data_IF_973296370978
#
_entry.id   IF_973296370978
#
_cell.length_a   1.000
_cell.length_b   1.000
_cell.length_c   1.000
_cell.angle_alpha   90.00
_cell.angle_beta   90.00
_cell.angle_gamma   90.00
#
_symmetry.space_group_name_H-M   'P 1'
#
loop_
_entity.id
_entity.type
_entity.pdbx_description
1 polymer ?
#
# COMPACT_ATOMS: atom_id res chain seq x y z
N UNK A 1 16.05 15.31 19.89
CA UNK A 1 16.87 15.20 18.15
C UNK A 1 16.00 13.82 17.35
N UNK A 2 16.08 12.42 17.57
CA UNK A 2 15.40 11.93 17.07
C UNK A 2 13.87 12.07 16.89
N UNK A 3 12.91 12.51 17.79
CA UNK A 3 11.72 13.05 18.04
C UNK A 3 11.40 13.87 16.75
N UNK A 4 12.21 14.94 16.76
CA UNK A 4 12.11 16.33 15.52
C UNK A 4 12.70 15.58 14.17
N UNK A 5 13.55 14.75 14.28
CA UNK A 5 13.67 13.55 12.77
C UNK A 5 12.71 12.86 12.44
N UNK A 6 12.02 12.45 13.25
CA UNK A 6 11.06 11.66 13.13
C UNK A 6 9.96 12.09 12.21
N UNK A 7 9.17 13.44 12.61
CA UNK A 7 8.33 14.39 12.47
C UNK A 7 8.55 15.24 10.79
N UNK A 8 9.80 15.33 10.93
CA UNK A 8 10.49 16.06 9.53
C UNK A 8 10.81 15.13 8.27
N UNK A 9 11.12 13.43 8.73
CA UNK A 9 11.09 12.73 7.85
C UNK A 9 9.59 12.38 7.58
N UNK A 10 8.68 12.38 8.19
CA UNK A 10 7.48 12.17 7.86
C UNK A 10 6.54 13.45 7.48
N UNK A 11 6.86 14.33 7.91
CA UNK A 11 6.11 15.28 6.95
C UNK A 11 6.42 15.56 5.58
N UNK A 12 8.25 15.49 5.27
CA UNK A 12 8.86 15.34 3.74
C UNK A 12 8.18 14.22 3.04
N UNK A 13 7.91 13.12 3.78
CA UNK A 13 7.57 11.97 2.91
C UNK A 13 5.82 12.46 2.48
N UNK A 14 5.32 13.31 3.33
CA UNK A 14 3.98 13.19 2.82
C UNK A 14 4.00 14.24 1.55
N UNK A 15 5.06 14.94 1.91
CA UNK A 15 4.72 16.27 0.65
C UNK A 15 5.38 15.54 -0.60
N UNK A 16 6.52 14.69 -0.75
CA UNK A 16 6.69 13.60 -1.41
C UNK A 16 6.07 13.37 -2.30
N UNK A 17 5.19 12.72 -1.38
CA UNK A 17 4.01 11.71 -2.23
C UNK A 17 2.90 12.35 -2.36
N UNK A 18 2.88 13.78 -2.14
CA UNK A 18 1.71 14.61 -3.00
C UNK A 18 2.24 14.98 -4.16
N UNK A 19 3.33 15.26 -3.97
CA UNK A 19 4.30 15.47 -5.48
C UNK A 19 3.88 14.81 -6.26
N UNK A 20 4.37 13.39 -5.89
CA UNK A 20 4.62 12.41 -6.79
C UNK A 20 3.34 12.07 -7.64
N UNK A 21 2.42 12.15 -6.96
CA UNK A 21 0.95 12.07 -7.13
C UNK A 21 0.45 13.53 -8.20
N UNK A 22 0.94 14.11 -8.45
CA UNK A 22 0.14 15.49 -8.89
C UNK A 22 0.53 14.68 -10.58
N UNK A 23 -0.82 15.32 -11.54
CA UNK A 23 -0.79 14.74 -12.49
C UNK A 23 -1.06 13.39 -13.17
N UNK A 24 -1.29 12.65 -12.48
CA UNK A 24 -1.03 11.27 -12.05
C UNK A 24 -2.83 11.01 -12.12
N UNK A 25 -3.76 11.18 -13.23
CA UNK A 25 -4.81 10.87 -13.04
C UNK A 25 -5.40 9.40 -12.67
N UNK A 26 -4.86 8.73 -13.36
CA UNK A 26 -5.40 7.22 -13.07
C UNK A 26 -5.46 6.74 -11.85
N UNK A 27 -6.25 6.38 -10.69
CA UNK A 27 -6.05 5.46 -9.46
C UNK A 27 -4.78 4.07 -9.47
N UNK A 28 -4.83 3.56 -10.65
CA UNK A 28 -4.19 2.60 -10.41
C UNK A 28 -2.65 2.70 -10.84
N UNK A 29 -2.11 3.85 -11.14
CA UNK A 29 -1.09 4.42 -11.69
C UNK A 29 -0.83 5.15 -10.42
N UNK A 30 -1.71 5.94 -9.80
CA UNK A 30 -1.81 6.55 -8.34
C UNK A 30 -0.91 5.58 -6.93
N UNK A 31 -2.06 4.24 -7.36
CA UNK A 31 -1.60 3.19 -6.23
C UNK A 31 -0.02 2.69 -6.79
N UNK A 32 0.55 2.46 -8.03
CA UNK A 32 1.88 2.19 -8.27
C UNK A 32 2.87 3.04 -7.63
N UNK A 33 2.81 4.68 -7.96
CA UNK A 33 3.47 5.78 -7.40
C UNK A 33 3.17 5.63 -6.02
N UNK A 34 2.33 5.36 -5.19
CA UNK A 34 1.96 5.16 -3.64
C UNK A 34 2.97 4.13 -3.25
N UNK A 35 2.89 2.96 -3.89
CA UNK A 35 3.50 1.41 -3.39
C UNK A 35 5.09 1.72 -3.33
N UNK A 36 5.02 2.48 -4.62
CA UNK A 36 7.09 2.75 -4.85
C UNK A 36 7.35 3.38 -3.84
N UNK A 37 6.47 4.78 -3.08
CA UNK A 37 7.73 5.67 -2.61
C UNK A 37 7.39 5.32 -0.52
N UNK A 38 6.61 4.22 -0.79
CA UNK A 38 6.22 3.94 0.36
C UNK A 38 7.45 2.76 0.94
N UNK A 39 7.84 1.77 -0.26
CA UNK A 39 8.85 0.66 -0.38
C UNK A 39 10.40 1.70 -0.22
N UNK A 40 10.47 2.79 -0.74
CA UNK A 40 11.60 3.11 -0.84
C UNK A 40 11.59 4.22 0.66
N UNK A 41 10.65 4.38 1.21
CA UNK A 41 10.33 5.21 2.67
C UNK A 41 11.29 4.33 3.44
N UNK A 42 9.94 3.07 3.55
CA UNK A 42 10.03 2.23 4.15
C UNK A 42 11.74 1.58 4.86
N UNK A 43 12.33 1.47 3.42
CA UNK A 43 13.64 0.56 3.56
C UNK A 43 14.84 2.00 4.27
N UNK A 44 14.31 3.00 4.04
CA UNK A 44 15.23 4.10 4.03
C UNK A 44 15.22 4.17 5.63
N UNK A 45 14.11 4.16 6.51
CA UNK A 45 13.89 4.45 7.95
C UNK A 45 13.94 3.42 8.55
N UNK A 46 15.20 3.49 9.43
CA UNK A 46 15.15 2.47 10.20
C UNK A 46 14.45 3.05 11.62
N UNK A 47 13.44 3.37 11.59
CA UNK A 47 12.30 3.83 12.72
C UNK A 47 12.38 2.61 13.67
N UNK A 48 12.42 2.73 15.18
CA UNK A 48 12.04 1.51 16.33
C UNK A 48 10.08 1.31 15.68
N UNK A 49 10.06 -0.04 16.48
CA UNK A 49 8.87 -0.45 16.54
C UNK A 49 7.73 0.63 16.96
N UNK A 50 6.54 0.62 16.41
CA UNK A 50 5.60 1.60 17.55
C UNK A 50 5.84 1.58 19.29
N UNK A 51 5.27 0.29 19.84
CA UNK A 51 5.80 1.17 21.51
C UNK A 51 7.05 1.05 21.49
N UNK A 52 7.93 1.24 21.37
CA UNK A 52 9.19 1.46 21.24
C UNK A 52 8.99 3.09 21.33
N UNK A 53 8.70 3.74 19.73
CA UNK A 53 8.70 4.85 19.72
C UNK A 53 7.76 5.65 20.97
N UNK A 54 6.19 5.02 21.00
CA UNK A 54 5.74 5.43 21.90
C UNK A 54 6.31 6.05 23.31
N UNK A 55 7.36 4.96 23.85
CA UNK A 55 8.11 5.41 24.87
C UNK A 55 9.34 6.42 24.83
N UNK A 56 9.42 6.83 23.65
CA UNK A 56 10.39 7.81 23.50
C UNK A 56 10.02 8.77 22.76
N UNK A 57 8.90 9.30 22.60
CA UNK A 57 8.15 10.09 22.31
C UNK A 57 7.44 11.08 23.40
N UNK A 58 7.09 12.69 23.69
CA UNK A 58 6.13 13.18 24.38
C UNK A 58 4.68 12.85 23.65
N UNK A 59 3.65 12.97 24.89
CA UNK A 59 2.42 13.29 23.99
C UNK A 59 2.21 13.86 23.16
N UNK A 60 2.55 15.14 23.36
CA UNK A 60 2.26 16.39 22.00
C UNK A 60 3.19 15.42 20.79
N UNK A 61 4.17 15.06 20.82
CA UNK A 61 4.93 14.73 19.60
C UNK A 61 4.34 13.53 18.75
N UNK A 62 4.27 12.47 19.72
CA UNK A 62 3.36 10.94 19.47
C UNK A 62 1.92 11.33 18.73
N UNK A 63 0.80 12.29 19.65
CA UNK A 63 -0.05 12.83 18.55
C UNK A 63 0.47 13.36 17.06
N UNK A 64 1.19 14.74 17.21
CA UNK A 64 1.52 15.25 15.99
C UNK A 64 2.25 13.70 14.52
N UNK A 65 2.78 12.48 15.07
CA UNK A 65 3.30 11.71 14.63
C UNK A 65 1.99 10.76 14.08
N UNK A 66 1.00 10.50 14.96
CA UNK A 66 -0.31 10.13 14.58
C UNK A 66 -1.16 10.42 13.90
N UNK A 67 -1.13 11.68 13.57
CA UNK A 67 -1.78 12.61 12.65
C UNK A 67 -1.28 12.42 10.98
N UNK A 68 -0.26 12.52 11.11
CA UNK A 68 0.62 12.62 10.07
C UNK A 68 0.78 10.83 9.32
N UNK A 69 0.73 9.79 10.64
CA UNK A 69 0.19 8.56 10.06
C UNK A 69 -1.73 8.38 9.31
N UNK A 70 -2.39 9.17 10.25
CA UNK A 70 -3.47 9.09 9.51
C UNK A 70 -3.65 9.90 7.95
N UNK A 71 -2.51 11.01 7.79
CA UNK A 71 -2.97 11.30 6.40
C UNK A 71 -2.62 10.62 5.53
N UNK A 72 -1.37 9.75 5.51
CA UNK A 72 -0.92 8.61 5.01
C UNK A 72 -2.00 7.69 4.49
N UNK A 73 -2.59 6.90 5.30
CA UNK A 73 -3.80 6.39 5.36
C UNK A 73 -4.61 6.72 4.81
N UNK A 74 -4.78 8.02 4.88
CA UNK A 74 -6.37 8.76 4.09
C UNK A 74 -6.11 9.13 2.76
N UNK A 75 -4.50 9.23 2.20
CA UNK A 75 -4.03 8.65 0.67
C UNK A 75 -4.27 7.49 -0.13
N UNK A 76 -3.74 6.60 0.50
CA UNK A 76 -4.40 5.35 0.41
C UNK A 76 -5.90 5.03 -0.11
N UNK A 77 -6.44 5.69 1.23
CA UNK A 77 -8.15 5.35 1.41
C UNK A 77 -8.84 6.51 0.28
N UNK A 78 -8.49 7.14 0.05
CA UNK A 78 -8.49 7.95 -1.30
C UNK A 78 -8.68 7.37 -2.87
N UNK A 79 -6.96 6.67 -2.71
CA UNK A 79 -6.59 5.83 -4.12
C UNK A 79 -7.59 4.72 -4.18
N UNK A 80 -7.79 3.76 -3.16
CA UNK A 80 -9.04 3.03 -3.21
C UNK A 80 -10.01 2.78 -3.58
N UNK A 81 -10.88 4.05 -2.78
CA UNK A 81 -12.02 4.63 -2.97
C UNK A 81 -12.26 5.20 -4.85
N UNK A 82 -11.88 5.78 -5.07
CA UNK A 82 -11.59 6.17 -6.42
C UNK A 82 -11.06 5.11 -7.54
N UNK A 83 -10.47 4.05 -7.23
CA UNK A 83 -10.20 3.05 -8.13
C UNK A 83 -11.59 1.86 -8.26
N UNK A 84 -12.55 1.89 -6.90
CA UNK A 84 -13.62 1.49 -6.99
C UNK A 84 -14.88 2.48 -7.57
N UNK A 85 -14.50 3.81 -7.23
CA UNK A 85 -15.95 4.51 -7.92
C UNK A 85 -15.91 4.64 -9.33
N UNK A 86 -14.08 4.43 -10.00
CA UNK A 86 -13.91 4.12 -11.81
C UNK A 86 -14.03 3.00 -11.97
N UNK A 87 -14.47 2.00 -11.31
CA UNK A 87 -14.76 0.78 -11.91
C UNK A 87 -12.99 0.13 -12.66
N UNK A 88 -12.10 0.64 -11.90
CA UNK A 88 -10.93 -0.23 -12.25
C UNK A 88 -10.72 -1.89 -11.25
N UNK A 89 -11.16 -1.48 -9.98
CA UNK A 89 -11.39 -2.44 -9.04
C UNK A 89 -12.64 -3.16 -8.34
N UNK A 90 -12.88 -4.29 -8.08
CA UNK A 90 -14.14 -4.51 -7.24
C UNK A 90 -14.52 -3.88 -6.23
N UNK A 91 -15.82 -3.52 -5.97
CA UNK A 91 -16.13 -3.42 -4.55
C UNK A 91 -15.60 -4.23 -3.75
N UNK A 92 -15.26 -3.47 -2.30
CA UNK A 92 -14.84 -4.32 -1.49
C UNK A 92 -15.01 -3.32 -0.18
N UNK A 93 -14.39 -3.61 0.62
CA UNK A 93 -13.74 -2.93 2.16
C UNK A 93 -12.79 -2.29 1.97
N UNK A 94 -12.53 -1.03 2.10
CA UNK A 94 -11.77 -0.32 2.00
C UNK A 94 -10.61 0.00 3.22
N UNK A 95 -10.88 -0.59 4.40
CA UNK A 95 -10.31 -0.45 5.34
C UNK A 95 -9.46 -2.31 5.02
N UNK A 96 -10.10 -2.90 5.02
CA UNK A 96 -9.18 -4.19 5.01
C UNK A 96 -8.17 -3.94 3.81
N UNK A 97 -8.81 -3.77 2.62
CA UNK A 97 -7.85 -3.92 1.22
C UNK A 97 -6.74 -3.06 1.97
N UNK A 98 -6.56 -1.57 2.54
CA UNK A 98 -6.11 -0.89 2.97
C UNK A 98 -4.88 -1.79 3.80
N UNK A 99 -5.32 -2.18 5.09
CA UNK A 99 -4.53 -3.37 5.41
C UNK A 99 -3.65 -4.27 4.60
N UNK A 100 -4.67 -5.05 3.99
CA UNK A 100 -3.39 -5.64 3.18
C UNK A 100 -2.52 -5.17 2.27
N UNK A 101 -2.80 -4.29 1.68
CA UNK A 101 -1.62 -3.45 0.78
C UNK A 101 -0.51 -3.20 2.16
N UNK A 102 -0.47 -2.40 3.20
CA UNK A 102 0.49 -2.46 3.98
C UNK A 102 1.01 -3.53 4.71
N UNK A 103 0.85 -4.49 4.96
CA UNK A 103 1.15 -5.78 5.12
C UNK A 103 2.19 -6.22 4.30
N UNK A 104 1.99 -5.91 3.23
CA UNK A 104 2.63 -6.56 1.82
C UNK A 104 3.41 -5.64 1.36
N UNK A 105 3.24 -3.83 1.91
CA UNK A 105 4.86 -3.31 1.89
C UNK A 105 5.64 -3.90 3.11
N UNK A 106 5.35 -3.79 4.50
CA UNK A 106 6.21 -4.15 5.22
C UNK A 106 7.19 -5.21 4.87
N UNK A 107 6.45 -6.52 4.20
CA UNK A 107 7.28 -7.31 3.64
C UNK A 107 8.55 -6.85 2.97
N UNK A 108 7.65 -6.42 1.84
CA UNK A 108 8.51 -6.17 0.73
C UNK A 108 9.67 -5.41 1.01
N UNK A 109 9.56 -4.18 1.48
CA UNK A 109 11.03 -3.07 1.87
C UNK A 109 12.02 -3.69 2.62
N UNK A 110 12.05 -4.96 3.63
CA UNK A 110 12.85 -5.54 4.02
C UNK A 110 13.90 -6.41 2.77
N UNK A 111 13.66 -6.99 1.71
CA UNK A 111 13.59 -7.48 0.78
C UNK A 111 14.62 -6.38 -0.50
N UNK A 112 13.94 -5.33 -0.75
CA UNK A 112 14.25 -4.30 -1.62
C UNK A 112 15.69 -3.94 -0.78
N UNK A 113 15.76 -3.93 0.08
CA UNK A 113 17.34 -2.80 1.32
C UNK A 113 18.27 -4.02 0.79
N UNK A 114 17.61 -5.62 0.95
CA UNK A 114 18.82 -6.85 0.99
C UNK A 114 19.22 -6.64 -0.35
N UNK A 115 18.79 -6.36 -1.69
CA UNK A 115 18.91 -6.67 -2.82
C UNK A 115 20.37 -6.07 -3.06
N UNK A 116 21.18 -7.06 -3.71
CA UNK A 116 22.40 -7.39 -4.17
C UNK A 116 23.04 -6.14 -5.30
N UNK A 117 21.88 -5.32 -5.78
CA UNK A 117 22.02 -4.73 -7.20
C UNK A 117 20.62 -3.92 -7.36
N UNK A 118 20.99 -2.42 -8.07
CA UNK A 118 19.58 -1.57 -8.03
C UNK A 118 18.95 -2.34 -9.69
N UNK A 119 19.55 -3.26 -10.42
CA UNK A 119 18.35 -3.87 -11.50
C UNK A 119 17.13 -5.07 -10.40
N UNK A 120 18.05 -5.56 -9.61
CA UNK A 120 17.59 -6.84 -8.55
C UNK A 120 16.40 -5.67 -8.14
N UNK A 121 16.59 -4.97 -7.38
CA UNK A 121 15.64 -3.85 -6.30
C UNK A 121 14.79 -3.46 -6.90
N UNK A 122 14.95 -2.64 -8.48
CA UNK A 122 13.96 -2.31 -9.74
C UNK A 122 13.26 -3.60 -9.92
N UNK A 123 13.22 -4.46 -10.15
CA UNK A 123 12.95 -5.61 -10.24
C UNK A 123 11.40 -5.99 -9.51
N UNK A 124 12.10 -6.17 -8.22
CA UNK A 124 11.37 -6.22 -6.82
C UNK A 124 10.22 -5.59 -6.61
N UNK A 125 10.79 -4.17 -6.61
CA UNK A 125 9.96 -2.84 -6.62
C UNK A 125 8.63 -3.25 -7.39
N UNK A 126 8.86 -3.64 -8.75
CA UNK A 126 7.90 -3.69 -9.84
C UNK A 126 6.94 -4.94 -9.66
N UNK A 127 7.57 -6.11 -9.30
CA UNK A 127 6.82 -7.45 -8.86
C UNK A 127 5.74 -7.19 -7.88
N UNK A 128 6.47 -6.17 -6.74
CA UNK A 128 5.75 -6.10 -5.34
C UNK A 128 4.02 -5.06 -5.92
N UNK A 129 4.33 -4.24 -6.89
CA UNK A 129 3.62 -2.96 -7.39
C UNK A 129 2.33 -3.88 -8.26
N UNK A 130 3.12 -4.66 -9.02
CA UNK A 130 1.98 -5.42 -10.02
C UNK A 130 1.26 -6.60 -9.40
N UNK A 131 1.83 -7.51 -8.08
CA UNK A 131 0.69 -8.29 -7.50
C UNK A 131 -0.18 -7.09 -6.71
N UNK A 132 0.39 -6.47 -5.78
CA UNK A 132 -0.72 -5.59 -4.81
C UNK A 132 -1.87 -5.17 -6.03
N UNK A 133 -1.75 -4.71 -6.90
CA UNK A 133 -2.30 -4.35 -8.22
C UNK A 133 -3.69 -5.33 -8.73
N UNK A 134 -2.96 -6.28 -9.09
CA UNK A 134 -3.80 -7.73 -9.34
C UNK A 134 -4.46 -8.63 -8.23
N UNK A 135 -3.91 -8.27 -6.92
CA UNK A 135 -4.46 -8.24 -5.55
C UNK A 135 -5.86 -7.81 -5.67
N UNK A 136 -5.79 -6.40 -5.66
CA UNK A 136 -6.88 -5.86 -5.29
C UNK A 136 -8.15 -6.13 -6.73
N UNK A 137 -7.61 -7.00 -7.84
CA UNK A 137 -8.85 -6.99 -8.64
C UNK A 137 -8.38 -6.15 -10.01
N UNK A 138 -7.31 -5.52 -10.31
CA UNK A 138 -6.83 -4.35 -11.40
C UNK A 138 -6.25 -4.99 -12.29
N UNK A 139 -6.92 -4.94 -13.58
CA UNK A 139 -6.49 -5.80 -14.98
C UNK A 139 -5.85 -4.84 -16.07
N UNK A 140 -5.12 -4.89 -16.77
CA UNK A 140 -4.16 -4.30 -17.89
C UNK A 140 -4.71 -4.99 -19.37
N UNK A 141 -4.59 -3.63 -20.02
CA UNK A 141 -4.13 -4.51 -21.38
C UNK A 141 -2.69 -4.85 -21.94
N UNK A 142 -2.83 -4.84 -23.46
CA UNK A 142 -1.05 -5.70 -23.52
C UNK A 142 -0.04 -4.77 -23.58
N UNK A 143 -0.28 -3.41 -23.30
CA UNK A 143 0.89 -2.64 -23.09
C UNK A 143 1.02 -2.44 -21.63
N UNK A 144 0.64 -2.88 -21.02
CA UNK A 144 0.43 -2.68 -19.02
C UNK A 144 -0.46 -1.65 -18.64
N UNK A 145 -1.36 -1.07 -19.24
CA UNK A 145 -2.18 0.03 -18.99
C UNK A 145 -3.19 -0.50 -18.08
N UNK A 146 -4.10 -0.14 -17.32
CA UNK A 146 -4.90 0.06 -16.27
C UNK A 146 -6.27 -0.27 -17.64
N UNK A 147 -6.74 -0.90 -17.39
CA UNK A 147 -8.14 -0.81 -17.69
C UNK A 147 -9.61 -1.42 -17.11
N UNK A 148 -10.21 -0.33 -17.08
CA UNK A 148 -11.51 -0.84 -16.55
C UNK A 148 -12.45 -2.27 -16.51
N UNK A 149 -12.74 -2.64 -15.70
CA UNK A 149 -13.69 -3.68 -15.39
C UNK A 149 -15.07 -3.35 -16.27
N UNK A 150 -15.31 -5.03 -17.02
CA UNK A 150 -16.88 -4.58 -17.56
C UNK A 150 -17.68 -4.80 -17.21
N UNK A 151 -18.90 -4.59 -16.89
CA UNK A 151 -20.29 -4.04 -16.37
C UNK A 151 -20.60 -5.95 -15.92
N UNK A 152 -20.34 -6.53 -16.59
CA UNK A 152 -21.05 -8.32 -17.26
C UNK A 152 -19.90 -9.18 -16.36
N UNK A 153 -18.89 -8.75 -15.78
CA UNK A 153 -18.22 -9.22 -14.96
C UNK A 153 -17.63 -8.88 -13.78
N UNK A 154 -19.31 -8.86 -13.06
CA UNK A 154 -19.56 -9.06 -11.60
C UNK A 154 -18.64 -10.07 -11.51
N UNK A 155 -17.64 -10.19 -10.24
CA UNK A 155 -17.10 -11.46 -10.09
C UNK A 155 -18.07 -12.88 -9.80
N UNK A 156 -18.23 -14.09 -10.27
CA UNK A 156 -19.30 -14.88 -9.62
C UNK A 156 -19.60 -14.95 -7.88
N UNK A 157 -20.19 -14.77 -7.47
CA UNK A 157 -20.80 -14.58 -5.90
C UNK A 157 -19.69 -15.72 -5.60
N UNK A 158 -19.20 -15.28 -4.63
CA UNK A 158 -18.13 -16.18 -3.86
C UNK A 158 -18.93 -17.46 -3.56
N UNK A 159 -19.13 -17.99 -4.12
CA UNK A 159 -19.97 -19.53 -3.48
C UNK A 159 -19.58 -19.91 -1.85
N UNK A 160 -20.11 -19.69 -0.77
CA UNK A 160 -19.59 -20.15 0.40
C UNK A 160 -18.54 -20.77 0.37
N UNK A 161 -17.46 -20.86 0.32
CA UNK A 161 -16.59 -21.81 0.64
C UNK A 161 -16.91 -22.92 0.98
N UNK A 162 -17.63 -23.92 0.19
CA UNK A 162 -17.88 -25.14 0.83
C UNK A 162 -16.98 -25.75 1.80
N UNK A 163 -16.81 -25.31 3.28
CA UNK A 163 -16.51 -26.62 4.53
C UNK A 163 -16.11 -27.68 3.49
N UNK A 164 -15.17 -27.70 3.19
CA UNK A 164 -14.48 -28.79 2.77
C UNK A 164 -14.37 -29.87 4.39
N UNK A 165 -15.46 -30.79 4.58
CA UNK A 165 -15.44 -31.39 6.07
C UNK A 165 -14.12 -32.15 5.51
N UNK A 166 -12.83 -31.87 7.28
CA UNK A 166 -11.79 -32.68 7.42
C UNK A 166 -12.80 -33.71 7.99
N UNK A 167 -13.13 -34.78 7.77
CA UNK A 167 -13.26 -36.20 8.29
C UNK A 167 -12.07 -36.08 8.74
N UNK A 168 -11.55 -36.29 10.12
CA UNK A 168 -10.63 -36.67 10.68
C UNK A 168 -10.84 -38.60 10.68
N UNK A 169 -10.60 -39.17 10.25
CA UNK A 169 -10.76 -40.37 10.41
C UNK A 169 -10.32 -40.70 11.85
N UNK A 170 -11.28 -41.35 12.82
CA UNK A 170 -10.50 -42.30 13.94
C UNK A 170 -9.74 -43.30 13.73
#
# INVERSE_FOLDING_TARGET
RLVAYALDETERFLNGLRVGLEGIENPIDQLAVYIRLQINDLARRHLPPGPAMRSMLSPESYAKLGKHVHELQMVLAHILSAAIAENYIPKNDIRELAMLVHGSLSSSAGRAEDAPDEETRERQILNTIRFIQMGLGARFDAEGNPVRLDSEESLPEQSPVQEAGLKVAS
#
